data_IF_925146617364
#
_entry.id   IF_925146617364
#
_cell.length_a   1.000
_cell.length_b   1.000
_cell.length_c   1.000
_cell.angle_alpha   90.00
_cell.angle_beta   90.00
_cell.angle_gamma   90.00
#
_symmetry.space_group_name_H-M   'P 1'
#
loop_
_entity.id
_entity.type
_entity.pdbx_description
1 polymer ?
#
# COMPACT_ATOMS: atom_id res chain seq x y z
N UNK A 1 -47.31 15.05 -41.42
CA UNK A 1 -47.45 15.78 -40.38
C UNK A 1 -46.85 14.62 -39.60
N UNK A 2 -45.53 14.39 -38.67
CA UNK A 2 -45.30 13.17 -37.61
C UNK A 2 -45.93 13.71 -36.63
N UNK A 3 -46.32 12.65 -35.94
CA UNK A 3 -47.10 12.87 -34.57
C UNK A 3 -46.31 12.92 -33.64
N UNK A 4 -46.93 14.44 -32.96
CA UNK A 4 -45.98 15.13 -31.73
C UNK A 4 -46.14 14.34 -30.50
N UNK A 5 -46.58 13.13 -30.58
CA UNK A 5 -46.82 12.17 -29.24
C UNK A 5 -45.57 11.51 -29.44
N UNK A 6 -44.65 10.67 -29.80
CA UNK A 6 -43.63 10.05 -29.85
C UNK A 6 -42.84 10.71 -29.43
N UNK A 7 -42.17 11.74 -29.37
CA UNK A 7 -40.83 12.61 -28.78
C UNK A 7 -41.06 12.16 -27.52
N UNK A 8 -42.63 12.97 -26.55
CA UNK A 8 -42.38 13.38 -25.56
C UNK A 8 -42.23 11.93 -24.80
N UNK A 9 -43.01 11.19 -25.20
CA UNK A 9 -42.76 9.65 -24.42
C UNK A 9 -41.03 9.12 -24.50
N UNK A 10 -40.69 9.46 -25.97
CA UNK A 10 -39.10 8.61 -25.67
C UNK A 10 -38.33 10.06 -24.91
N UNK A 11 -38.73 11.00 -24.84
CA UNK A 11 -37.63 12.08 -24.11
C UNK A 11 -38.02 11.41 -22.21
N UNK A 12 -39.48 11.23 -22.05
CA UNK A 12 -39.82 10.51 -20.81
C UNK A 12 -39.08 9.56 -20.39
N UNK A 13 -39.10 7.95 -21.35
CA UNK A 13 -38.43 7.23 -21.22
C UNK A 13 -37.17 6.77 -20.69
N UNK A 14 -35.80 8.00 -21.73
CA UNK A 14 -34.69 8.38 -21.82
C UNK A 14 -34.59 9.06 -20.08
N UNK A 15 -35.27 9.83 -19.99
CA UNK A 15 -34.68 10.48 -18.55
C UNK A 15 -35.24 9.81 -17.46
N UNK A 16 -36.02 8.92 -17.95
CA UNK A 16 -35.90 7.54 -16.59
C UNK A 16 -35.18 6.54 -16.99
N UNK A 17 -34.79 6.14 -18.00
CA UNK A 17 -33.28 5.30 -18.08
C UNK A 17 -32.20 6.42 -17.30
N UNK A 18 -32.05 7.72 -17.33
CA UNK A 18 -30.46 8.12 -17.03
C UNK A 18 -30.78 8.10 -15.69
N UNK A 19 -32.50 8.85 -15.00
CA UNK A 19 -32.41 8.90 -13.75
C UNK A 19 -31.94 7.50 -12.87
N UNK A 20 -32.88 6.62 -13.50
CA UNK A 20 -32.86 4.73 -13.00
C UNK A 20 -30.92 4.63 -13.03
N UNK A 21 -30.59 4.61 -14.39
CA UNK A 21 -29.00 4.72 -14.28
C UNK A 21 -27.76 5.13 -13.00
N UNK A 22 -28.59 6.80 -13.26
CA UNK A 22 -27.43 7.73 -12.38
C UNK A 22 -27.76 6.92 -10.66
N UNK A 23 -28.67 6.64 -10.51
CA UNK A 23 -29.08 6.28 -8.79
C UNK A 23 -28.32 4.88 -8.83
N UNK A 24 -28.48 3.49 -9.92
CA UNK A 24 -27.73 2.54 -9.55
C UNK A 24 -25.85 2.75 -9.55
N UNK A 25 -26.00 4.02 -10.08
CA UNK A 25 -24.44 4.34 -10.19
C UNK A 25 -23.81 4.66 -8.67
N UNK A 26 -24.87 6.10 -8.26
CA UNK A 26 -24.76 6.15 -7.19
C UNK A 26 -25.01 5.39 -6.48
N UNK A 27 -25.61 4.18 -5.51
CA UNK A 27 -25.87 3.48 -4.85
C UNK A 27 -24.73 2.39 -5.32
N UNK A 28 -24.28 1.92 -6.29
CA UNK A 28 -23.05 0.82 -6.43
C UNK A 28 -21.70 1.21 -6.40
N UNK A 29 -21.59 2.88 -6.55
CA UNK A 29 -20.33 3.33 -6.04
C UNK A 29 -20.13 4.16 -4.69
N UNK A 30 -20.52 4.09 -3.80
CA UNK A 30 -20.97 4.78 -2.88
C UNK A 30 -21.04 6.39 -3.04
N UNK A 31 -22.38 6.86 -3.98
CA UNK A 31 -21.67 8.53 -3.73
C UNK A 31 -20.68 8.80 -4.64
N UNK A 32 -20.58 8.13 -6.13
CA UNK A 32 -19.10 8.08 -7.11
C UNK A 32 -17.70 8.15 -6.37
N UNK A 33 -18.14 7.99 -5.00
CA UNK A 33 -16.93 7.59 -4.60
C UNK A 33 -15.71 6.57 -4.54
N UNK A 34 -16.34 5.20 -5.05
CA UNK A 34 -15.51 3.74 -5.14
C UNK A 34 -15.80 3.52 -6.72
N UNK A 35 -15.31 3.82 -7.61
CA UNK A 35 -15.39 3.69 -8.78
C UNK A 35 -14.85 2.73 -9.34
N UNK A 36 -13.40 2.31 -8.58
CA UNK A 36 -12.44 1.47 -8.66
C UNK A 36 -12.51 0.40 -7.84
N UNK A 37 -12.27 -1.16 -7.96
CA UNK A 37 -12.24 -2.25 -7.13
C UNK A 37 -11.04 -1.66 -5.57
N UNK A 38 -10.07 -1.13 -6.65
CA UNK A 38 -9.01 -0.58 -5.42
C UNK A 38 -9.38 0.40 -4.57
N UNK A 39 -10.35 1.26 -5.08
CA UNK A 39 -10.75 2.35 -4.24
C UNK A 39 -12.04 1.82 -3.21
N UNK A 40 -12.49 0.93 -3.31
CA UNK A 40 -13.31 0.29 -2.43
C UNK A 40 -12.79 -0.53 -1.54
N UNK A 41 -11.68 -1.58 -2.27
CA UNK A 41 -10.77 -2.33 -1.04
C UNK A 41 -10.50 -1.22 -0.06
N UNK A 42 -9.75 -0.08 -0.64
CA UNK A 42 -8.85 0.83 0.59
C UNK A 42 -9.98 1.57 1.52
N UNK A 43 -10.86 1.69 1.37
CA UNK A 43 -12.13 1.91 1.79
C UNK A 43 -12.39 1.25 2.84
N UNK A 44 -12.64 -0.25 2.23
CA UNK A 44 -12.74 -1.69 3.09
C UNK A 44 -11.65 -1.60 4.37
N UNK A 45 -10.68 -1.66 4.11
CA UNK A 45 -9.59 -1.61 4.66
C UNK A 45 -9.60 -0.31 6.07
N UNK A 46 -10.23 0.73 5.50
CA UNK A 46 -10.03 2.11 6.15
C UNK A 46 -11.19 1.86 7.41
N UNK A 47 -12.09 1.36 6.73
CA UNK A 47 -13.55 1.06 8.03
C UNK A 47 -13.35 -0.09 8.62
N UNK A 48 -12.28 -1.25 8.32
CA UNK A 48 -11.90 -2.62 8.99
C UNK A 48 -10.42 -2.78 8.70
N UNK A 49 -9.96 -2.65 9.77
CA UNK A 49 -8.81 -2.99 9.68
C UNK A 49 -7.96 -4.32 9.80
N UNK A 50 -7.59 -4.99 8.61
CA UNK A 50 -7.41 -6.41 8.36
C UNK A 50 -6.20 -7.11 8.94
N UNK A 51 -6.01 -7.94 9.66
CA UNK A 51 -4.87 -9.02 10.34
C UNK A 51 -4.48 -9.29 9.08
N UNK A 52 -3.14 -9.27 9.24
CA UNK A 52 -1.79 -10.01 8.00
C UNK A 52 -1.43 -11.34 8.57
N UNK A 53 -0.72 -11.96 7.92
CA UNK A 53 -0.46 -13.48 8.19
C UNK A 53 1.07 -13.27 9.24
N UNK A 54 1.43 -13.70 10.04
CA UNK A 54 2.78 -13.47 11.03
C UNK A 54 3.82 -14.45 9.90
N UNK A 55 4.24 -14.11 9.52
CA UNK A 55 5.64 -14.66 8.00
C UNK A 55 7.08 -13.86 8.85
N UNK A 56 8.22 -15.32 8.99
CA UNK A 56 9.07 -14.97 8.86
C UNK A 56 9.80 -14.13 8.00
N UNK A 57 10.53 -13.24 8.28
CA UNK A 57 10.98 -12.17 7.25
C UNK A 57 12.75 -12.40 7.42
N UNK A 58 13.81 -12.16 6.82
CA UNK A 58 14.85 -12.10 7.26
C UNK A 58 15.71 -10.38 6.41
N UNK A 59 15.98 -9.62 7.40
CA UNK A 59 16.39 -8.50 6.78
C UNK A 59 17.58 -8.39 6.21
N UNK A 60 18.10 -7.40 5.50
CA UNK A 60 19.55 -7.22 4.99
C UNK A 60 20.74 -7.21 5.65
N UNK A 61 20.67 -7.70 6.93
CA UNK A 61 21.70 -7.87 7.70
C UNK A 61 21.57 -9.54 8.17
N UNK A 62 20.61 -10.37 7.63
CA UNK A 62 20.50 -11.84 7.96
C UNK A 62 19.82 -12.42 9.07
N UNK A 63 18.98 -10.99 9.80
CA UNK A 63 18.40 -11.24 10.90
C UNK A 63 16.75 -11.60 10.82
N UNK A 64 16.44 -12.46 11.85
CA UNK A 64 15.28 -13.03 11.42
C UNK A 64 14.40 -12.19 12.20
N UNK A 65 13.29 -12.11 11.32
CA UNK A 65 11.72 -11.28 12.31
C UNK A 65 10.29 -11.16 11.92
N UNK A 66 9.57 -11.16 12.92
CA UNK A 66 8.07 -11.41 11.94
C UNK A 66 7.60 -9.48 12.51
N UNK A 67 6.69 -9.30 11.78
CA UNK A 67 6.02 -7.77 11.86
C UNK A 67 5.43 -7.57 13.51
N UNK A 68 5.05 -8.94 13.94
CA UNK A 68 4.25 -8.54 15.34
C UNK A 68 5.40 -7.82 16.38
N UNK A 69 6.69 -7.81 15.90
CA UNK A 69 7.53 -7.15 16.49
C UNK A 69 7.79 -5.86 16.94
N UNK A 70 6.93 -5.05 15.94
CA UNK A 70 6.29 -3.60 16.51
C UNK A 70 4.76 -3.54 17.02
N UNK A 71 4.47 -4.35 17.15
CA UNK A 71 2.90 -4.34 17.92
C UNK A 71 3.17 -3.11 19.31
N UNK A 72 2.46 -2.46 19.35
CA UNK A 72 2.40 -0.91 20.33
C UNK A 72 2.79 0.47 19.14
N UNK A 73 3.09 -0.22 17.97
CA UNK A 73 3.42 0.87 17.00
C UNK A 73 3.09 0.83 15.73
N UNK A 74 3.02 2.43 15.06
CA UNK A 74 2.42 2.11 13.69
C UNK A 74 3.85 1.20 12.46
N UNK A 75 3.54 0.66 11.51
CA UNK A 75 4.72 0.02 10.64
C UNK A 75 3.79 0.57 9.75
N UNK A 76 4.76 1.12 8.36
CA UNK A 76 4.49 1.57 7.15
C UNK A 76 5.66 0.56 6.62
N UNK A 77 4.61 -0.04 5.48
CA UNK A 77 5.15 -1.29 4.28
C UNK A 77 5.17 -0.87 3.01
N UNK A 78 5.79 -1.03 2.41
CA UNK A 78 6.29 -1.00 0.84
C UNK A 78 6.74 -2.78 -0.01
N UNK A 79 6.14 -2.67 -0.74
CA UNK A 79 6.95 -3.76 -1.49
C UNK A 79 7.60 -3.60 -3.10
N UNK A 80 8.97 -3.88 -2.81
CA UNK A 80 10.00 -3.53 -3.98
C UNK A 80 10.77 -4.89 -4.04
N UNK A 81 11.56 -4.64 -5.30
CA UNK A 81 12.59 -5.52 -5.68
C UNK A 81 13.79 -4.80 -5.87
N UNK A 82 14.74 -5.70 -5.97
CA UNK A 82 16.30 -4.84 -6.41
C UNK A 82 16.66 -4.46 -7.67
N UNK A 83 16.19 -4.90 -8.74
CA UNK A 83 16.07 -4.79 -10.02
C UNK A 83 15.10 -4.55 -10.74
N UNK A 84 14.49 -3.73 -9.93
CA UNK A 84 13.40 -2.74 -10.39
C UNK A 84 13.92 -0.99 -10.98
N UNK A 85 13.72 -0.88 -11.94
CA UNK A 85 14.68 0.39 -12.52
C UNK A 85 13.39 1.76 -12.60
N UNK A 86 12.27 1.08 -12.30
CA UNK A 86 11.34 2.43 -12.86
C UNK A 86 10.46 2.68 -11.12
N UNK A 87 9.41 2.33 -10.88
CA UNK A 87 8.54 2.42 -9.58
C UNK A 87 9.53 2.18 -8.48
N UNK A 88 9.98 1.38 -8.42
CA UNK A 88 10.43 1.01 -6.56
C UNK A 88 11.68 2.21 -6.59
N UNK A 89 12.36 2.66 -7.13
CA UNK A 89 13.06 4.03 -6.69
C UNK A 89 12.77 5.19 -5.92
N UNK A 90 11.57 5.08 -6.77
CA UNK A 90 10.26 6.39 -6.65
C UNK A 90 9.83 5.92 -5.21
N UNK A 91 9.09 4.56 -5.18
CA UNK A 91 8.80 4.55 -3.29
C UNK A 91 9.70 4.42 -2.54
N UNK A 92 10.79 3.73 -2.55
CA UNK A 92 12.47 4.43 -1.86
C UNK A 92 12.48 5.29 -1.61
N UNK A 93 12.40 6.40 -2.76
CA UNK A 93 12.47 7.81 -2.21
C UNK A 93 11.65 8.56 -1.31
N UNK A 94 10.49 7.94 -1.43
CA UNK A 94 9.14 8.19 -0.33
C UNK A 94 10.37 7.88 0.82
N UNK A 95 9.98 6.12 1.14
CA UNK A 95 10.36 5.91 2.08
C UNK A 95 11.94 6.95 3.08
N UNK A 96 13.14 7.26 1.99
CA UNK A 96 13.87 8.04 2.23
C UNK A 96 13.46 9.34 3.68
N UNK A 97 12.42 9.94 2.69
CA UNK A 97 11.70 10.96 2.91
C UNK A 97 11.08 10.76 4.52
N UNK A 98 10.33 9.83 4.51
CA UNK A 98 9.52 9.53 5.98
C UNK A 98 10.33 9.40 6.75
N UNK A 99 11.68 8.23 6.49
CA UNK A 99 12.92 8.03 7.21
C UNK A 99 13.55 9.32 7.77
N UNK A 100 13.46 10.28 7.18
CA UNK A 100 14.46 11.47 7.18
C UNK A 100 13.67 12.34 8.06
N UNK A 101 11.98 12.27 7.93
CA UNK A 101 11.36 12.91 8.99
C UNK A 101 11.19 12.23 10.33
N UNK A 102 10.93 10.93 10.32
CA UNK A 102 10.95 10.63 11.14
C UNK A 102 12.14 10.65 12.42
N UNK A 103 13.31 10.10 12.08
CA UNK A 103 14.80 10.12 12.56
C UNK A 103 14.79 12.11 13.49
N UNK A 104 14.11 13.02 12.43
CA UNK A 104 14.37 14.38 13.10
C UNK A 104 13.57 14.27 14.11
N UNK A 105 12.34 13.87 13.97
CA UNK A 105 11.45 13.69 15.02
C UNK A 105 11.72 12.94 16.54
N UNK A 106 12.37 12.05 16.14
CA UNK A 106 12.96 10.99 16.87
C UNK A 106 13.75 12.01 18.26
N UNK A 107 14.47 12.26 17.04
CA UNK A 107 15.87 13.17 17.87
C UNK A 107 15.47 14.62 18.86
N UNK A 108 14.12 14.89 18.52
CA UNK A 108 13.11 16.16 19.17
C UNK A 108 12.85 15.47 20.73
N UNK A 109 11.82 14.55 20.68
CA UNK A 109 10.96 13.93 21.65
C UNK A 109 11.90 12.61 21.93
N UNK A 110 12.91 12.08 21.44
CA UNK A 110 13.52 11.08 22.08
C UNK A 110 12.61 9.79 21.53
N UNK A 111 11.58 9.59 21.32
CA UNK A 111 10.83 8.54 20.82
C UNK A 111 10.84 8.13 19.27
N UNK A 112 10.68 7.01 18.64
CA UNK A 112 10.45 6.48 17.80
C UNK A 112 9.07 6.26 17.55
N UNK A 113 8.22 6.96 16.82
CA UNK A 113 6.89 6.96 16.39
C UNK A 113 6.75 5.84 15.29
N UNK A 114 7.26 5.26 14.49
CA UNK A 114 7.06 4.73 13.41
C UNK A 114 7.96 3.99 12.98
N UNK A 115 7.97 2.93 12.32
CA UNK A 115 8.67 1.45 11.61
C UNK A 115 8.84 1.55 10.34
N UNK A 116 9.51 1.48 9.46
CA UNK A 116 9.60 1.65 8.11
C UNK A 116 10.15 -0.04 7.40
N UNK A 117 9.53 -0.51 6.77
CA UNK A 117 9.75 -1.99 6.22
C UNK A 117 9.84 -1.74 4.82
N UNK A 118 10.44 -2.38 3.81
CA UNK A 118 10.53 -2.53 2.63
C UNK A 118 10.61 -3.77 2.08
N UNK A 119 9.78 -5.08 1.88
CA UNK A 119 9.91 -6.06 1.35
C UNK A 119 9.76 -6.48 -0.17
N UNK A 120 11.31 -7.54 0.10
CA UNK A 120 11.02 -7.38 -1.12
C UNK A 120 10.38 -9.27 -1.94
N UNK A 121 9.33 -8.99 -3.42
CA UNK A 121 8.79 -10.09 -3.38
C UNK A 121 10.02 -11.07 -4.45
N UNK A 122 10.89 -10.79 -4.44
CA UNK A 122 11.80 -11.41 -5.36
C UNK A 122 12.99 -12.30 -4.74
N UNK A 123 12.80 -13.92 -5.14
CA UNK A 123 13.60 -14.89 -4.70
C UNK A 123 14.89 -14.78 -4.94
N UNK A 124 15.26 -13.63 -6.18
CA UNK A 124 16.95 -13.35 -6.19
C UNK A 124 17.46 -12.26 -5.23
N UNK A 125 16.62 -11.73 -4.48
CA UNK A 125 16.95 -10.91 -3.61
C UNK A 125 18.01 -11.53 -2.30
N UNK A 126 18.85 -11.30 -2.38
CA UNK A 126 19.64 -11.50 -0.95
C UNK A 126 19.94 -10.42 0.07
N UNK A 127 19.91 -11.42 1.51
CA UNK A 127 20.79 -10.40 2.20
C UNK A 127 21.31 -9.02 1.87
N UNK A 128 22.77 -9.93 0.95
CA UNK A 128 23.44 -9.15 0.33
C UNK A 128 23.31 -7.91 -0.48
N UNK A 129 22.65 -8.44 -1.34
CA UNK A 129 21.52 -7.48 -2.40
C UNK A 129 20.67 -6.60 -1.61
N UNK A 130 20.08 -6.54 -0.53
CA UNK A 130 18.76 -5.63 -0.09
C UNK A 130 19.93 -5.01 0.65
N UNK A 131 20.65 -5.34 1.91
CA UNK A 131 21.82 -4.99 2.09
C UNK A 131 22.27 -3.64 1.06
N UNK A 132 22.92 -3.75 -0.20
CA UNK A 132 23.75 -2.99 -0.84
C UNK A 132 22.65 -2.09 -1.83
N UNK A 133 20.99 -2.41 -2.13
CA UNK A 133 20.09 -1.70 -2.04
C UNK A 133 19.97 -0.50 -1.36
N UNK A 134 19.79 -0.72 0.22
CA UNK A 134 19.24 0.05 1.18
C UNK A 134 20.54 0.98 1.64
N UNK A 135 21.95 0.73 1.23
CA UNK A 135 22.65 1.95 1.33
C UNK A 135 22.64 2.78 0.05
N UNK A 136 21.84 2.80 -0.78
CA UNK A 136 22.00 3.49 -2.29
C UNK A 136 20.78 4.54 -1.16
N UNK A 137 19.82 4.18 -0.13
CA UNK A 137 19.26 5.37 0.38
C UNK A 137 19.46 5.38 1.61
N UNK A 138 20.44 5.12 2.39
CA UNK A 138 20.76 5.43 3.71
C UNK A 138 20.13 4.82 4.70
N UNK A 139 19.38 3.66 4.44
CA UNK A 139 18.60 2.67 5.53
C UNK A 139 19.58 1.95 6.64
N UNK A 140 19.59 2.44 7.57
CA UNK A 140 20.18 1.77 8.95
C UNK A 140 19.63 0.33 9.17
N UNK A 141 18.84 0.48 9.09
CA UNK A 141 18.16 -1.67 9.90
C UNK A 141 17.96 -1.20 10.71
N UNK A 142 17.83 0.07 11.69
CA UNK A 142 16.76 0.25 12.69
C UNK A 142 15.44 0.80 12.35
N UNK A 143 15.39 1.95 11.81
CA UNK A 143 14.00 2.86 11.76
C UNK A 143 13.67 2.60 10.05
N UNK A 144 14.33 2.24 9.50
CA UNK A 144 14.12 1.12 8.16
C UNK A 144 14.49 0.14 7.74
N UNK A 145 14.12 -0.80 7.61
CA UNK A 145 14.81 -2.30 7.29
C UNK A 145 14.22 -2.69 5.89
N UNK A 146 14.58 -3.15 5.17
CA UNK A 146 15.30 -4.22 3.75
C UNK A 146 14.66 -5.82 4.48
N UNK A 147 13.57 -6.13 3.88
CA UNK A 147 13.48 -7.54 3.92
C UNK A 147 13.02 -8.49 3.26
N UNK A 148 13.20 -9.96 3.19
CA UNK A 148 12.52 -10.61 2.57
C UNK A 148 11.69 -11.44 2.93
N UNK A 149 10.98 -12.41 2.13
CA UNK A 149 10.15 -13.63 3.39
C UNK A 149 10.90 -15.05 2.46
N UNK A 150 11.55 -15.63 3.13
CA UNK A 150 11.90 -17.11 3.36
C UNK A 150 11.15 -18.04 2.76
N UNK A 151 9.90 -18.43 2.92
CA UNK A 151 9.27 -19.39 2.52
C UNK A 151 8.25 -18.81 1.04
N UNK A 152 7.95 -19.71 -0.02
CA UNK A 152 7.74 -18.76 -1.17
C UNK A 152 5.46 -18.88 -0.85
N UNK A 153 5.51 -20.11 0.25
CA UNK A 153 4.01 -19.99 0.29
C UNK A 153 3.71 -18.65 1.69
N UNK A 154 4.66 -18.55 1.86
CA UNK A 154 4.55 -17.37 3.10
C UNK A 154 4.69 -16.03 2.39
N UNK A 155 5.64 -15.99 1.39
CA UNK A 155 5.21 -14.62 0.22
C UNK A 155 3.96 -14.71 0.01
N UNK A 156 2.95 -15.52 -1.05
CA UNK A 156 2.26 -15.36 -1.58
C UNK A 156 0.84 -15.15 -0.66
N UNK A 157 0.92 -15.74 0.83
CA UNK A 157 0.37 -15.44 2.12
C UNK A 157 0.16 -13.55 2.29
N UNK A 158 1.14 -13.58 1.98
CA UNK A 158 1.40 -12.07 2.83
C UNK A 158 0.90 -11.09 1.43
N UNK A 159 1.58 -11.42 0.30
CA UNK A 159 0.86 -10.57 -1.02
C UNK A 159 -0.23 -10.20 -0.89
N UNK A 160 -1.42 -11.61 -0.81
CA UNK A 160 -2.95 -11.63 -0.49
C UNK A 160 -3.01 -10.81 0.42
N UNK A 161 -2.72 -10.73 1.53
CA UNK A 161 -2.98 -9.96 2.56
C UNK A 161 -2.75 -8.19 2.54
N UNK A 162 -1.51 -8.06 1.22
CA UNK A 162 -1.91 -7.04 1.49
C UNK A 162 -2.62 -6.23 -0.44
N UNK A 163 -3.11 -7.56 -0.69
CA UNK A 163 -3.60 -6.75 -2.07
C UNK A 163 -2.57 -6.71 -2.93
N UNK A 164 -1.47 -7.36 -2.97
CA UNK A 164 -0.54 -6.65 -4.09
C UNK A 164 -0.99 -8.03 -5.43
N UNK A 165 -0.55 -7.66 -6.59
CA UNK A 165 -0.73 -8.57 -7.76
C UNK A 165 0.65 -8.36 -8.07
N UNK A 166 1.10 -9.67 -8.49
CA UNK A 166 2.41 -9.53 -9.15
C UNK A 166 2.22 -10.08 -11.07
N UNK A 167 2.73 -9.32 -11.87
CA UNK A 167 2.92 -10.33 -13.33
C UNK A 167 4.21 -9.88 -13.91
N UNK A 168 4.78 -11.46 -13.62
CA UNK A 168 6.01 -11.33 -14.49
C UNK A 168 6.25 -10.87 -15.69
N UNK A 169 7.10 -10.48 -16.16
CA UNK A 169 7.37 -10.27 -17.61
C UNK A 169 8.19 -11.31 -18.48
N UNK A 170 8.53 -12.65 -17.72
CA UNK A 170 9.46 -13.72 -18.58
C UNK A 170 10.82 -13.33 -18.82
N UNK A 171 10.65 -12.26 -18.16
CA UNK A 171 12.48 -11.92 -18.18
C UNK A 171 13.31 -11.25 -17.22
N UNK A 172 12.90 -12.06 -16.12
CA UNK A 172 12.93 -11.60 -14.33
C UNK A 172 12.14 -10.00 -13.68
N UNK A 173 11.60 -9.69 -14.96
CA UNK A 173 11.03 -7.91 -14.19
C UNK A 173 9.54 -8.37 -14.13
N UNK A 174 9.32 -7.67 -13.02
CA UNK A 174 7.84 -7.86 -12.60
C UNK A 174 7.14 -6.16 -12.71
N UNK A 175 5.63 -6.67 -13.52
CA UNK A 175 5.13 -5.83 -12.69
C UNK A 175 3.90 -5.26 -11.56
N UNK A 176 4.28 -4.89 -10.78
CA UNK A 176 2.71 -4.83 -9.58
C UNK A 176 2.13 -3.33 -9.02
N UNK A 177 0.96 -3.79 -8.40
CA UNK A 177 0.43 -2.48 -7.97
C UNK A 177 1.21 -1.72 -6.64
N UNK A 178 2.06 -1.20 -6.96
CA UNK A 178 2.75 -0.26 -5.88
C UNK A 178 1.39 0.79 -5.11
N UNK A 179 2.08 0.56 -3.65
CA UNK A 179 1.48 1.26 -2.55
C UNK A 179 2.14 1.48 -1.62
N UNK A 180 1.64 2.89 -0.81
CA UNK A 180 2.28 1.82 0.92
C UNK A 180 1.24 2.03 1.57
N UNK A 181 1.68 1.06 2.35
CA UNK A 181 0.89 0.47 3.18
C UNK A 181 0.90 0.81 4.61
N UNK A 182 0.38 1.29 5.44
CA UNK A 182 -0.07 1.38 7.24
C UNK A 182 -0.34 0.06 8.27
N UNK A 183 -0.01 0.01 8.59
CA UNK A 183 -0.12 -1.05 10.47
C UNK A 183 -0.40 -0.20 11.14
N UNK A 184 -1.43 -0.77 11.95
CA UNK A 184 -1.43 0.20 13.04
C UNK A 184 -0.72 -0.44 14.34
N UNK A 185 -1.09 0.41 15.36
CA UNK A 185 -0.56 -0.36 16.37
C UNK A 185 -0.67 -1.95 16.93
N UNK A 186 -2.02 -2.17 16.71
CA UNK A 186 -2.27 -3.94 16.51
C UNK A 186 -2.01 -5.00 15.24
N UNK A 187 -0.84 -4.25 14.32
CA UNK A 187 -0.21 -5.06 13.58
C UNK A 187 -1.65 -5.18 12.57
N UNK A 188 -2.32 -4.63 12.45
CA UNK A 188 -3.63 -4.67 11.41
C UNK A 188 -3.36 -3.72 9.89
N UNK A 189 -3.52 -4.58 9.08
CA UNK A 189 -3.64 -3.53 7.68
C UNK A 189 -4.82 -2.12 7.41
N UNK A 190 -4.33 -1.27 7.95
CA UNK A 190 -5.40 0.13 8.57
C UNK A 190 -5.49 1.05 7.53
N UNK A 191 -4.11 1.12 6.45
CA UNK A 191 -4.69 2.45 5.06
C UNK A 191 -3.76 2.06 4.18
N UNK A 192 -4.10 2.00 2.74
CA UNK A 192 -3.12 1.80 1.44
C UNK A 192 -3.28 3.11 1.31
N UNK A 193 -2.02 3.90 0.95
CA UNK A 193 -1.85 5.25 0.50
C UNK A 193 -1.14 4.83 -0.74
N UNK A 194 -1.02 6.08 -2.45
CA UNK A 194 -0.84 6.21 -3.29
C UNK A 194 1.13 6.16 -2.87
N UNK A 195 2.01 5.92 -4.13
CA UNK A 195 3.04 5.64 -4.22
C UNK A 195 3.78 7.32 -3.99
N UNK A 196 3.16 8.16 -4.40
CA UNK A 196 3.87 9.90 -4.01
C UNK A 196 3.27 9.70 -2.41
N UNK A 197 2.45 9.77 -1.77
CA UNK A 197 2.13 9.80 -0.32
C UNK A 197 3.29 10.73 0.23
N UNK A 198 3.14 11.91 0.84
CA UNK A 198 3.93 12.41 1.57
C UNK A 198 4.03 12.09 2.86
N UNK A 199 4.85 13.14 3.71
CA UNK A 199 5.31 12.66 5.20
C UNK A 199 4.08 12.39 5.95
N UNK A 200 3.21 14.28 5.91
CA UNK A 200 2.29 14.22 6.15
C UNK A 200 0.84 13.51 5.75
N UNK A 201 1.14 12.90 4.88
CA UNK A 201 -0.11 12.44 4.68
C UNK A 201 0.16 10.80 5.44
N UNK A 202 1.29 10.62 5.39
CA UNK A 202 1.35 9.07 6.32
C UNK A 202 1.31 9.21 7.55
N UNK A 203 1.98 10.47 7.94
CA UNK A 203 1.74 10.65 9.48
C UNK A 203 0.42 10.95 9.85
N UNK A 204 -0.57 11.11 9.17
CA UNK A 204 -2.35 11.83 9.23
C UNK A 204 -2.82 10.08 9.57
N UNK A 205 -2.45 9.12 8.22
CA UNK A 205 -2.84 7.83 8.19
C UNK A 205 -2.41 6.90 9.60
N UNK A 206 -1.47 7.64 10.33
CA UNK A 206 -1.09 6.31 11.31
C UNK A 206 -1.81 7.32 12.19
N UNK A 207 -1.93 8.08 12.62
CA UNK A 207 -2.59 8.51 13.36
C UNK A 207 -4.26 8.56 13.87
N UNK A 208 -4.53 8.24 12.29
CA UNK A 208 -5.99 7.84 12.44
C UNK A 208 -6.98 9.39 12.03
N UNK A 209 -6.42 10.30 12.01
CA UNK A 209 -6.83 11.60 11.61
C UNK A 209 -7.73 11.37 10.32
N UNK A 210 -8.64 11.27 9.98
CA UNK A 210 -9.32 11.66 8.67
C UNK A 210 -9.07 12.82 7.59
N UNK A 211 -8.92 13.24 6.83
CA UNK A 211 -8.73 13.73 6.14
C UNK A 211 -9.76 15.03 6.03
#
# INVERSE_FOLDING_TARGET
MAPKGDWVRTAVASLAICVAGGALLWHGTDGFRALTTETARRRAIAAAPTPIPVVQLEDQDGRLFTLDRYLGQPVVVDFVYTGCGTICPLLSDGFRRLDRAERSATRDSGEQRLQLVSITFDSLDTPARLREYASHYAADGRSWRFARVRERNDLDSLLRAFGIVLISDGRGGFQHNAAVHVLDDRGRLARVLDVGASPDEVARAVTGASP
#
